data_IF_877839003610
#
_entry.id   IF_877839003610
#
_cell.length_a   1.000
_cell.length_b   1.000
_cell.length_c   1.000
_cell.angle_alpha   90.00
_cell.angle_beta   90.00
_cell.angle_gamma   90.00
#
_symmetry.space_group_name_H-M   'P 1'
#
loop_
_entity.id
_entity.type
_entity.pdbx_description
1 polymer ?
#
# COMPACT_ATOMS: atom_id res chain seq x y z
N UNK A 1 36.89 8.54 18.23
CA UNK A 1 35.75 9.17 17.51
C UNK A 1 36.25 8.56 16.05
N UNK A 2 36.48 7.27 15.84
CA UNK A 2 37.37 7.29 14.30
C UNK A 2 36.91 6.44 13.52
N UNK A 3 35.60 5.98 13.12
CA UNK A 3 35.59 4.90 12.06
C UNK A 3 35.29 5.22 10.79
N UNK A 4 35.37 6.23 10.67
CA UNK A 4 34.75 6.82 8.69
C UNK A 4 35.74 6.51 8.18
N UNK A 5 36.25 5.61 6.82
CA UNK A 5 37.48 5.64 6.03
C UNK A 5 37.05 6.92 5.23
N UNK A 6 38.66 7.47 4.55
CA UNK A 6 38.78 8.24 4.14
C UNK A 6 37.84 8.66 2.35
N UNK A 7 37.91 7.14 2.37
CA UNK A 7 37.01 6.78 0.87
C UNK A 7 35.12 6.57 1.06
N UNK A 8 34.75 7.31 2.66
CA UNK A 8 33.27 7.10 2.52
C UNK A 8 32.94 8.76 1.74
N UNK A 9 31.76 7.89 0.82
CA UNK A 9 31.03 8.97 0.10
C UNK A 9 30.04 9.85 0.75
N UNK A 10 29.36 11.07 0.41
CA UNK A 10 28.37 11.82 1.05
C UNK A 10 27.00 10.49 0.29
N UNK A 11 25.84 10.78 1.19
CA UNK A 11 24.74 9.94 1.17
C UNK A 11 23.81 10.92 0.22
N UNK A 12 23.93 10.82 -1.71
CA UNK A 12 22.85 11.84 -2.32
C UNK A 12 21.59 11.25 -1.81
N UNK A 13 20.66 12.03 -1.61
CA UNK A 13 19.11 11.94 -1.48
C UNK A 13 18.43 12.47 -2.82
N UNK A 14 17.86 11.71 -3.82
CA UNK A 14 17.52 11.86 -4.77
C UNK A 14 16.28 12.92 -4.72
N UNK A 15 16.24 13.96 -5.38
CA UNK A 15 15.38 14.92 -5.95
C UNK A 15 13.97 14.60 -6.46
N UNK A 16 14.11 13.52 -7.21
CA UNK A 16 12.82 12.64 -7.34
C UNK A 16 12.71 11.39 -7.72
N UNK A 17 11.27 10.86 -7.36
CA UNK A 17 10.88 9.32 -6.83
C UNK A 17 11.82 8.62 -7.90
N UNK A 18 12.23 7.35 -7.32
CA UNK A 18 12.86 6.58 -8.67
C UNK A 18 12.06 5.79 -9.09
N UNK A 19 10.75 5.49 -8.86
CA UNK A 19 9.23 5.15 -8.90
C UNK A 19 8.57 5.84 -9.94
N UNK A 20 8.32 7.09 -9.95
CA UNK A 20 7.05 7.93 -10.34
C UNK A 20 7.45 9.35 -10.79
N UNK A 21 8.55 9.68 -10.66
CA UNK A 21 9.44 10.69 -11.18
C UNK A 21 9.20 12.00 -10.71
N UNK A 22 8.11 12.23 -9.48
CA UNK A 22 7.76 13.17 -8.66
C UNK A 22 8.27 13.56 -7.73
N UNK A 23 8.51 14.83 -7.36
CA UNK A 23 9.11 15.65 -6.49
C UNK A 23 9.28 14.90 -5.18
N UNK A 24 10.36 15.25 -4.33
CA UNK A 24 11.12 14.79 -2.93
C UNK A 24 11.15 15.80 -2.15
N UNK A 25 10.44 16.06 -1.24
CA UNK A 25 9.94 17.42 -0.27
C UNK A 25 10.79 16.45 0.70
N UNK A 26 11.22 17.37 1.52
CA UNK A 26 11.79 17.15 2.76
C UNK A 26 10.97 18.35 4.02
N UNK A 27 10.50 18.12 4.27
CA UNK A 27 9.74 19.06 5.37
C UNK A 27 10.90 19.39 6.48
N UNK A 28 10.92 20.91 6.97
CA UNK A 28 12.48 21.46 8.24
C UNK A 28 11.57 20.58 8.93
N UNK A 29 12.72 20.13 9.61
CA UNK A 29 12.45 19.61 11.11
C UNK A 29 12.39 18.34 10.91
N UNK A 30 12.46 17.49 10.13
CA UNK A 30 12.00 15.90 9.23
C UNK A 30 13.46 15.44 8.76
N UNK A 31 13.84 13.96 9.51
CA UNK A 31 14.45 13.49 8.82
C UNK A 31 14.62 12.82 7.52
N UNK A 32 13.03 12.58 7.06
CA UNK A 32 12.35 11.46 6.25
C UNK A 32 12.31 12.92 5.29
N UNK A 33 12.24 11.93 3.81
CA UNK A 33 12.15 12.68 2.34
C UNK A 33 10.70 11.86 2.07
N UNK A 34 9.96 12.85 1.55
CA UNK A 34 8.80 11.53 0.86
C UNK A 34 8.49 12.11 -0.57
N UNK A 35 7.94 11.02 -1.07
CA UNK A 35 7.63 11.44 -2.35
C UNK A 35 6.23 12.24 -2.55
N UNK A 36 5.79 13.27 -3.73
CA UNK A 36 4.58 14.22 -3.45
C UNK A 36 3.89 13.56 -4.37
N UNK A 37 3.82 12.59 -5.36
CA UNK A 37 3.22 11.81 -6.20
C UNK A 37 1.80 10.99 -5.96
N UNK A 38 1.80 11.28 -4.36
CA UNK A 38 0.43 9.99 -4.06
C UNK A 38 0.27 8.82 -4.13
N UNK A 39 -0.94 9.02 -4.72
CA UNK A 39 -1.93 7.55 -5.31
C UNK A 39 -1.30 7.19 -6.82
N UNK A 40 -0.87 8.73 -7.77
CA UNK A 40 -0.19 8.39 -8.63
C UNK A 40 1.03 7.56 -8.73
N UNK A 41 2.00 7.38 -7.39
CA UNK A 41 2.55 7.12 -7.40
C UNK A 41 2.60 5.35 -7.11
N UNK A 42 2.81 4.40 -7.59
CA UNK A 42 2.25 2.57 -7.87
C UNK A 42 3.08 2.58 -6.43
N UNK A 43 4.43 2.53 -5.73
CA UNK A 43 4.82 2.32 -4.65
C UNK A 43 3.58 2.46 -3.42
N UNK A 44 3.47 3.71 -3.42
CA UNK A 44 2.72 4.48 -2.46
C UNK A 44 1.44 4.10 -2.66
N UNK A 45 0.49 3.23 -4.00
CA UNK A 45 -0.32 3.02 -3.97
C UNK A 45 -0.61 1.31 -3.30
N UNK A 46 0.17 0.61 -3.81
CA UNK A 46 0.79 -0.46 -3.45
C UNK A 46 1.08 -0.46 -1.91
N UNK A 47 1.53 0.87 -1.34
CA UNK A 47 1.42 0.22 0.05
C UNK A 47 0.58 0.53 0.97
N UNK A 48 -0.58 1.58 0.57
CA UNK A 48 -1.86 1.84 0.38
C UNK A 48 -2.83 1.03 0.51
N UNK A 49 -2.75 0.00 -0.52
CA UNK A 49 -3.81 -1.01 -0.90
C UNK A 49 -3.35 -2.03 0.60
N UNK A 50 -2.10 -2.67 1.01
CA UNK A 50 -1.62 -3.78 1.52
C UNK A 50 -2.00 -3.31 3.07
N UNK A 51 -1.76 -1.86 3.62
CA UNK A 51 -2.45 -1.37 4.81
C UNK A 51 -3.73 -1.51 4.67
N UNK A 52 -4.80 -1.38 4.09
CA UNK A 52 -5.99 -1.56 3.85
C UNK A 52 -6.44 -2.83 3.84
N UNK A 53 -5.48 -3.32 3.44
CA UNK A 53 -6.46 -5.05 3.27
C UNK A 53 -5.87 -5.67 4.44
N UNK A 54 -4.79 -5.24 5.47
CA UNK A 54 -4.34 -5.46 6.66
C UNK A 54 -5.05 -6.07 7.75
N UNK A 55 -4.52 -6.88 8.26
CA UNK A 55 -5.37 -7.55 9.87
C UNK A 55 -5.92 -6.69 10.53
N UNK A 56 -4.97 -5.49 10.34
CA UNK A 56 -5.00 -3.98 11.56
C UNK A 56 -6.85 -3.01 10.70
N UNK A 57 -6.94 -3.22 9.52
CA UNK A 57 -7.51 -2.73 9.06
C UNK A 57 -8.84 -2.65 8.65
N UNK A 58 -8.81 -3.54 7.06
CA UNK A 58 -10.30 -3.97 6.75
C UNK A 58 -10.13 -5.80 7.35
N UNK A 59 -8.91 -6.09 7.23
CA UNK A 59 -8.89 -7.66 7.84
C UNK A 59 -9.11 -8.81 6.48
N UNK A 60 -9.08 -8.62 5.51
CA UNK A 60 -9.63 -8.62 3.90
C UNK A 60 -8.50 -10.57 3.83
N UNK A 61 -8.99 -11.64 3.99
CA UNK A 61 -8.71 -12.42 4.02
C UNK A 61 -8.35 -12.78 2.39
N UNK A 62 -6.93 -13.47 2.28
CA UNK A 62 -6.60 -13.79 1.01
C UNK A 62 -6.16 -12.76 0.07
N UNK A 63 -5.96 -11.51 0.49
CA UNK A 63 -5.50 -10.40 -0.06
C UNK A 63 -3.86 -10.06 0.16
N UNK A 64 -3.18 -10.98 -0.08
CA UNK A 64 -2.12 -11.18 0.76
C UNK A 64 -1.08 -9.63 0.21
N UNK A 65 -0.19 -9.71 0.28
CA UNK A 65 1.09 -8.30 -0.02
C UNK A 65 1.55 -8.56 -1.64
N UNK A 66 1.60 -9.91 -2.05
CA UNK A 66 2.23 -10.56 -3.61
C UNK A 66 0.85 -10.07 -4.32
N UNK A 67 -0.57 -10.31 -3.94
CA UNK A 67 -1.96 -10.11 -4.76
C UNK A 67 -1.99 -8.89 -4.97
N UNK A 68 -1.13 -7.67 -3.77
CA UNK A 68 -1.83 -6.48 -3.77
C UNK A 68 -1.13 -6.11 -4.58
N UNK A 69 0.34 -6.52 -5.26
CA UNK A 69 1.23 -6.43 -6.07
C UNK A 69 1.33 -6.30 -7.30
N UNK A 70 0.70 -7.67 -7.83
CA UNK A 70 0.46 -7.38 -8.61
C UNK A 70 -0.80 -7.12 -9.47
N UNK A 71 -2.17 -6.99 -8.24
CA UNK A 71 -3.09 -5.96 -8.91
C UNK A 71 -2.85 -4.89 -9.41
N UNK A 72 -1.64 -3.79 -8.59
CA UNK A 72 -1.03 -2.68 -8.98
C UNK A 72 -0.15 -3.15 -10.39
N UNK A 73 0.53 -3.83 -10.31
CA UNK A 73 1.02 -4.08 -11.08
C UNK A 73 0.81 -4.72 -12.82
N UNK A 74 -0.75 -4.93 -12.65
CA UNK A 74 -1.69 -5.27 -13.95
C UNK A 74 -2.38 -3.91 -14.18
N UNK A 75 -2.24 -3.05 -13.25
CA UNK A 75 -3.65 -1.73 -13.30
C UNK A 75 -4.66 -2.49 -13.21
N UNK A 76 -5.33 -3.78 -12.22
CA UNK A 76 -6.30 -3.84 -12.34
C UNK A 76 -7.09 -3.12 -11.13
N UNK A 77 -5.96 -2.07 -9.81
CA UNK A 77 -6.68 -1.44 -8.80
C UNK A 77 -5.96 -0.69 -8.61
N UNK A 78 -6.17 0.92 -8.88
CA UNK A 78 -6.13 2.49 -8.73
C UNK A 78 -6.12 3.12 -7.22
N UNK A 79 -7.23 2.31 -6.88
CA UNK A 79 -7.88 3.16 -5.29
C UNK A 79 -8.42 1.86 -4.73
N UNK A 80 -8.81 2.37 -3.17
CA UNK A 80 -9.32 1.15 -2.19
C UNK A 80 -10.72 0.79 -2.46
N UNK A 81 -11.35 1.60 -3.22
CA UNK A 81 -12.72 1.60 -3.88
C UNK A 81 -12.76 0.96 -5.28
N UNK A 82 -12.05 0.41 -5.48
CA UNK A 82 -11.72 -0.16 -7.15
C UNK A 82 -11.53 -1.88 -6.45
N UNK A 83 -11.15 -2.54 -5.35
CA UNK A 83 -11.15 -3.93 -4.71
C UNK A 83 -12.81 -4.50 -4.59
N UNK A 84 -14.06 -3.57 -4.08
CA UNK A 84 -14.85 -4.11 -4.39
C UNK A 84 -15.66 -4.16 -5.50
N UNK A 85 -14.91 -3.98 -6.71
CA UNK A 85 -15.47 -4.09 -8.20
C UNK A 85 -14.94 -5.35 -8.68
N UNK A 86 -13.91 -5.98 -8.05
CA UNK A 86 -12.94 -7.20 -8.59
C UNK A 86 -13.91 -8.35 -8.43
N UNK A 87 -14.21 -9.27 -9.52
CA UNK A 87 -14.65 -10.11 -9.82
C UNK A 87 -13.91 -11.55 -9.56
N UNK A 88 -13.69 -12.18 -9.41
CA UNK A 88 -13.38 -13.94 -8.91
C UNK A 88 -12.90 -14.35 -10.68
N UNK A 89 -13.29 -13.88 -11.52
CA UNK A 89 -12.82 -14.32 -12.87
C UNK A 89 -11.58 -13.66 -13.07
N UNK A 90 -11.27 -12.54 -12.60
CA UNK A 90 -10.37 -11.14 -12.72
C UNK A 90 -9.22 -11.46 -11.91
N UNK A 91 -9.31 -11.96 -10.95
CA UNK A 91 -8.33 -12.14 -9.57
C UNK A 91 -7.84 -13.54 -10.44
N UNK A 92 -8.65 -14.76 -10.78
CA UNK A 92 -7.72 -16.08 -11.07
C UNK A 92 -6.35 -16.34 -12.32
N UNK A 93 -6.49 -14.55 -12.80
CA UNK A 93 -5.41 -14.49 -13.85
C UNK A 93 -3.93 -14.28 -12.99
N UNK A 94 -3.98 -13.95 -11.44
CA UNK A 94 -3.38 -14.05 -10.96
C UNK A 94 -2.06 -14.97 -10.41
N UNK A 95 -0.98 -14.65 -10.47
CA UNK A 95 -0.28 -15.72 -9.60
C UNK A 95 -0.37 -16.55 -8.34
N UNK A 96 -0.73 -18.20 -8.79
CA UNK A 96 -1.17 -18.20 -7.20
C UNK A 96 -2.47 -18.09 -6.77
N UNK A 97 -3.76 -17.34 -7.75
CA UNK A 97 -4.99 -17.07 -7.18
C UNK A 97 -5.46 -18.71 -8.21
N UNK A 98 -6.36 -19.37 -7.25
CA UNK A 98 -7.48 -20.17 -7.89
C UNK A 98 -8.78 -19.99 -8.22
N UNK A 99 -9.63 -20.41 -8.45
CA UNK A 99 -10.81 -20.33 -8.78
C UNK A 99 -11.52 -20.36 -7.49
N UNK A 100 -11.11 -21.21 -6.46
CA UNK A 100 -11.43 -21.35 -4.62
C UNK A 100 -10.96 -19.88 -4.23
N UNK A 101 -9.60 -19.62 -4.23
CA UNK A 101 -8.97 -18.80 -3.29
C UNK A 101 -9.73 -17.38 -4.22
N UNK A 102 -9.93 -17.26 -5.28
CA UNK A 102 -10.19 -15.87 -5.91
C UNK A 102 -11.57 -15.55 -5.35
N UNK A 103 -12.49 -16.97 -5.26
CA UNK A 103 -13.89 -16.98 -5.07
C UNK A 103 -14.00 -16.03 -3.21
N UNK A 104 -12.94 -17.02 -2.81
CA UNK A 104 -12.97 -16.16 -1.17
C UNK A 104 -12.86 -15.08 -0.82
N UNK A 105 -12.19 -14.69 -1.52
CA UNK A 105 -11.67 -13.08 -1.99
C UNK A 105 -12.56 -12.07 -1.73
N UNK A 106 -13.37 -12.27 -3.59
CA UNK A 106 -14.49 -11.52 -3.15
C UNK A 106 -15.53 -12.03 -2.42
N UNK A 107 -16.33 -12.81 -1.95
CA UNK A 107 -16.65 -13.05 -0.19
C UNK A 107 -16.69 -12.22 0.90
N UNK A 108 -15.31 -12.05 1.07
CA UNK A 108 -14.67 -11.01 2.09
C UNK A 108 -14.87 -10.02 1.85
N UNK A 109 -14.55 -9.80 0.67
CA UNK A 109 -14.49 -8.29 0.20
C UNK A 109 -16.43 -7.75 0.42
N UNK A 110 -17.26 -8.49 -0.13
CA UNK A 110 -18.84 -8.59 0.05
C UNK A 110 -19.30 -8.28 1.21
N UNK A 111 -18.35 -9.59 2.04
CA UNK A 111 -19.00 -9.72 3.45
C UNK A 111 -18.59 -7.96 4.52
N UNK A 112 -17.73 -7.34 4.08
CA UNK A 112 -16.86 -5.96 4.34
C UNK A 112 -18.29 -4.82 3.78
N UNK A 113 -18.66 -5.18 3.04
CA UNK A 113 -19.32 -3.99 2.23
C UNK A 113 -20.67 -3.92 2.86
N UNK A 114 -21.24 -4.64 4.08
CA UNK A 114 -22.17 -5.11 4.30
C UNK A 114 -22.40 -3.95 5.81
N UNK A 115 -23.71 -3.19 6.22
CA UNK A 115 -23.97 -1.91 6.72
C UNK A 115 -23.47 -2.19 8.20
N UNK A 116 -23.53 -3.38 8.84
CA UNK A 116 -22.93 -3.72 9.98
C UNK A 116 -20.99 -3.74 10.32
N UNK A 117 -20.96 -3.01 9.18
CA UNK A 117 -18.99 -3.00 9.27
C UNK A 117 -18.75 -1.55 9.40
N UNK A 118 -19.73 -0.29 9.53
CA UNK A 118 -19.20 0.87 9.50
C UNK A 118 -18.82 1.43 10.36
N UNK A 119 -18.08 0.59 11.56
CA UNK A 119 -17.44 1.31 12.77
C UNK A 119 -16.26 1.32 12.40
N UNK A 120 -15.27 0.29 11.76
CA UNK A 120 -14.25 0.36 11.23
C UNK A 120 -13.78 0.72 10.22
N UNK A 121 -14.69 1.17 9.28
CA UNK A 121 -14.54 2.07 8.22
C UNK A 121 -14.30 3.50 8.47
N UNK A 122 -14.68 4.03 9.64
CA UNK A 122 -14.44 5.51 10.27
C UNK A 122 -12.87 5.64 10.44
N UNK A 123 -12.68 4.33 11.02
CA UNK A 123 -10.48 4.62 11.55
C UNK A 123 -10.01 4.65 10.44
N UNK A 124 -9.81 4.49 9.22
CA UNK A 124 -9.25 4.22 7.99
C UNK A 124 -9.00 5.66 7.11
N UNK A 125 -9.78 6.44 7.68
CA UNK A 125 -9.96 7.87 6.61
C UNK A 125 -9.21 9.05 6.86
N UNK A 126 -8.97 8.63 8.34
CA UNK A 126 -8.25 9.37 9.38
C UNK A 126 -6.99 8.97 9.96
N UNK A 127 -5.91 8.43 8.68
CA UNK A 127 -4.49 8.66 8.95
C UNK A 127 -3.57 9.67 8.15
N UNK A 128 -3.61 10.50 8.13
CA UNK A 128 -2.76 11.97 8.00
C UNK A 128 -1.49 11.35 8.78
N UNK A 129 -0.91 10.16 9.08
CA UNK A 129 0.25 9.73 10.27
C UNK A 129 0.92 8.54 10.49
N UNK A 130 1.70 8.59 9.18
CA UNK A 130 2.56 7.32 9.36
C UNK A 130 3.48 7.99 11.05
N UNK A 131 2.77 7.79 11.87
CA UNK A 131 3.69 8.21 13.38
C UNK A 131 3.60 6.81 14.31
N UNK A 132 3.83 5.78 13.85
CA UNK A 132 4.30 4.85 14.73
C UNK A 132 4.83 3.68 14.24
N UNK A 133 6.23 3.83 13.80
CA UNK A 133 6.80 2.69 13.66
C UNK A 133 8.25 2.81 14.09
N UNK A 134 8.72 3.53 14.81
CA UNK A 134 9.92 4.30 15.71
C UNK A 134 9.86 4.54 17.22
N UNK A 135 9.91 3.59 17.80
CA UNK A 135 10.51 3.70 18.88
C UNK A 135 10.90 1.94 19.59
N UNK A 136 12.13 1.76 18.99
CA UNK A 136 13.28 1.02 19.90
C UNK A 136 14.32 1.16 18.83
#
# INVERSE_FOLDING_TARGET
>A
MDRRPESAKAVVYPTQCPVCGSDVERVEGEAVSRCTGGLVCSAQRKQALKHFVSRKAMDVDGLGDKVVEQLVDKEMVETPADLFKLSAGRITVLDRMGPKSAQNVVDALENLSKPHCLVSCLLLVFVRSVKRLQQT
#
